data_IF_204175526980
#
_entry.id   IF_204175526980
#
_cell.length_a   1.000
_cell.length_b   1.000
_cell.length_c   1.000
_cell.angle_alpha   90.00
_cell.angle_beta   90.00
_cell.angle_gamma   90.00
#
_symmetry.space_group_name_H-M   'P 1'
#
loop_
_entity.id
_entity.type
_entity.pdbx_description
1 polymer ?
#
# COMPACT_ATOMS: atom_id res chain seq x y z
N UNK A 1 -10.35 17.43 -13.20
CA UNK A 1 -8.93 17.30 -14.48
C UNK A 1 -7.78 16.93 -13.29
N UNK A 2 -7.66 15.21 -13.61
CA UNK A 2 -6.61 14.82 -13.28
C UNK A 2 -4.77 15.83 -13.24
N UNK A 3 -4.55 15.75 -12.06
CA UNK A 3 -2.74 16.04 -11.74
C UNK A 3 -2.43 15.57 -12.96
N UNK A 4 -1.17 16.43 -13.58
CA UNK A 4 -0.26 15.73 -14.44
C UNK A 4 0.55 14.81 -14.47
N UNK A 5 1.23 14.52 -13.10
CA UNK A 5 1.66 13.19 -12.60
C UNK A 5 0.61 11.77 -12.39
N UNK A 6 -0.24 12.88 -11.89
CA UNK A 6 -1.25 10.85 -11.61
C UNK A 6 -1.83 10.89 -12.72
N UNK A 7 -2.02 11.42 -14.07
CA UNK A 7 -2.60 11.67 -15.36
C UNK A 7 -1.30 10.30 -16.49
N UNK A 8 0.12 10.57 -15.65
CA UNK A 8 1.27 9.70 -16.49
C UNK A 8 1.25 8.48 -15.54
N UNK A 9 0.82 8.40 -14.16
CA UNK A 9 0.85 7.50 -13.39
C UNK A 9 -0.32 6.29 -13.61
N UNK A 10 -1.53 7.06 -13.59
CA UNK A 10 -2.71 6.07 -14.38
C UNK A 10 -2.32 5.84 -15.93
N UNK A 11 -1.37 6.33 -16.53
CA UNK A 11 -1.87 5.76 -17.73
C UNK A 11 -0.25 4.54 -17.96
N UNK A 12 0.93 4.61 -17.29
CA UNK A 12 1.62 3.54 -16.68
C UNK A 12 0.97 2.60 -16.14
N UNK A 13 0.21 2.74 -14.98
CA UNK A 13 -0.75 1.71 -14.22
C UNK A 13 -1.23 0.77 -15.18
N UNK A 14 -2.22 1.74 -15.93
CA UNK A 14 -3.03 0.76 -16.64
C UNK A 14 -2.57 0.33 -17.76
N UNK A 15 -1.40 0.34 -18.53
CA UNK A 15 -0.45 -0.40 -19.31
C UNK A 15 -0.22 -1.26 -18.63
N UNK A 16 0.77 -1.67 -17.78
CA UNK A 16 0.68 -2.59 -16.65
C UNK A 16 -0.40 -3.49 -16.38
N UNK A 17 -1.28 -3.14 -15.85
CA UNK A 17 -2.45 -3.71 -15.31
C UNK A 17 -2.87 -4.79 -16.27
N UNK A 18 -2.96 -4.35 -17.51
CA UNK A 18 -3.36 -5.36 -18.77
C UNK A 18 -2.38 -6.89 -18.76
N UNK A 19 -0.98 -6.86 -18.30
CA UNK A 19 -0.42 -8.17 -18.25
C UNK A 19 -0.94 -8.22 -16.80
N UNK A 20 -1.09 -7.80 -16.11
CA UNK A 20 -1.31 -8.70 -14.33
C UNK A 20 -2.70 -9.44 -14.87
N UNK A 21 -3.85 -8.53 -15.42
CA UNK A 21 -5.35 -9.25 -15.73
C UNK A 21 -4.82 -10.44 -16.69
N UNK A 22 -4.33 -10.43 -17.09
CA UNK A 22 -3.79 -11.59 -18.73
C UNK A 22 -3.31 -12.74 -17.75
N UNK A 23 -2.42 -12.78 -16.75
CA UNK A 23 -1.64 -13.66 -15.95
C UNK A 23 -2.22 -13.68 -14.42
N UNK A 24 -3.42 -12.93 -13.93
CA UNK A 24 -3.92 -13.41 -12.70
C UNK A 24 -4.61 -14.62 -12.93
N UNK A 25 -4.46 -15.37 -11.61
CA UNK A 25 -4.15 -16.79 -11.43
C UNK A 25 -4.61 -17.89 -12.50
N UNK A 26 -3.42 -17.31 -13.37
CA UNK A 26 -2.63 -18.24 -14.47
C UNK A 26 -1.56 -19.57 -13.18
N UNK A 27 -1.65 -19.92 -12.61
CA UNK A 27 -0.97 -20.28 -11.72
C UNK A 27 0.44 -21.28 -12.68
N UNK A 28 -0.31 -22.08 -13.46
CA UNK A 28 0.50 -23.12 -14.03
C UNK A 28 1.65 -22.71 -15.03
N UNK A 29 0.88 -21.47 -15.40
CA UNK A 29 2.07 -20.71 -16.36
C UNK A 29 3.12 -19.91 -15.84
N UNK A 30 2.90 -18.97 -14.48
CA UNK A 30 3.64 -18.50 -13.78
C UNK A 30 5.06 -19.35 -13.49
N UNK A 31 5.99 -18.72 -13.69
CA UNK A 31 7.66 -19.16 -13.05
C UNK A 31 7.71 -18.59 -11.35
N UNK A 32 7.19 -19.09 -10.51
CA UNK A 32 7.36 -18.79 -9.39
C UNK A 32 8.69 -18.82 -9.27
N UNK A 33 9.14 -17.92 -8.38
CA UNK A 33 10.27 -18.25 -7.44
C UNK A 33 10.07 -17.68 -6.23
N UNK A 34 10.50 -18.50 -5.10
CA UNK A 34 10.38 -18.41 -3.50
C UNK A 34 11.70 -17.46 -3.14
N UNK A 35 11.73 -16.27 -2.54
CA UNK A 35 12.40 -15.48 -2.39
C UNK A 35 13.03 -16.07 -0.85
N UNK A 36 11.63 -16.45 0.03
CA UNK A 36 11.25 -16.80 1.40
C UNK A 36 10.47 -17.74 1.56
N UNK A 37 10.11 -18.28 2.66
CA UNK A 37 9.22 -18.70 3.29
C UNK A 37 7.85 -17.80 3.33
N UNK A 38 6.80 -17.67 1.78
CA UNK A 38 5.68 -16.96 1.82
C UNK A 38 6.07 -15.76 1.04
N UNK A 39 7.33 -15.56 0.66
CA UNK A 39 7.46 -13.83 -0.06
C UNK A 39 7.78 -14.49 -1.46
N UNK A 40 7.27 -14.07 -2.35
CA UNK A 40 7.00 -15.12 -3.91
C UNK A 40 7.49 -14.06 -4.60
N UNK A 41 8.71 -13.53 -5.71
CA UNK A 41 8.25 -13.55 -7.30
C UNK A 41 8.02 -14.09 -8.20
N UNK A 42 7.08 -13.52 -9.09
CA UNK A 42 6.94 -13.93 -10.45
C UNK A 42 7.42 -13.64 -11.75
N UNK A 43 7.05 -14.37 -12.73
CA UNK A 43 7.74 -13.61 -13.78
C UNK A 43 6.50 -12.44 -14.55
N UNK A 44 5.56 -12.90 -13.99
CA UNK A 44 4.42 -11.18 -13.70
C UNK A 44 5.29 -9.78 -13.17
N UNK A 45 5.56 -9.90 -11.82
CA UNK A 45 5.96 -8.91 -11.19
C UNK A 45 7.42 -8.43 -11.82
N UNK A 46 8.35 -9.00 -12.90
CA UNK A 46 9.44 -8.60 -13.49
C UNK A 46 9.05 -8.07 -14.51
N UNK A 47 7.63 -8.27 -15.34
CA UNK A 47 6.74 -8.07 -16.89
C UNK A 47 6.47 -6.43 -16.42
N UNK A 48 5.36 -6.28 -15.07
CA UNK A 48 5.11 -5.28 -14.70
C UNK A 48 5.91 -4.38 -14.53
N UNK A 49 6.93 -4.48 -13.67
CA UNK A 49 7.83 -3.28 -13.28
C UNK A 49 8.68 -2.85 -14.39
N UNK A 50 9.26 -3.80 -15.38
CA UNK A 50 9.42 -3.25 -16.40
C UNK A 50 9.13 -2.67 -17.45
N UNK A 51 7.40 -2.90 -17.65
CA UNK A 51 6.82 -1.94 -18.57
C UNK A 51 5.99 -0.09 -17.57
N UNK A 52 6.26 -0.72 -16.45
CA UNK A 52 5.88 0.90 -15.55
C UNK A 52 7.52 1.67 -15.18
N UNK A 53 8.31 0.73 -16.00
CA UNK A 53 9.87 2.00 -15.28
C UNK A 53 9.82 2.08 -16.95
N UNK A 54 9.90 1.65 -18.11
CA UNK A 54 9.91 2.08 -19.27
C UNK A 54 9.14 3.07 -19.57
N UNK A 55 7.61 3.02 -18.99
CA UNK A 55 6.78 4.69 -19.44
C UNK A 55 7.34 5.49 -18.62
N UNK A 56 7.48 4.89 -17.65
CA UNK A 56 7.61 6.07 -16.52
C UNK A 56 9.05 7.54 -16.53
N UNK A 57 10.24 5.76 -17.02
CA UNK A 57 11.81 7.04 -17.40
C UNK A 57 11.15 7.58 -19.06
N UNK A 58 10.38 7.92 -19.70
CA UNK A 58 9.84 8.63 -20.93
C UNK A 58 9.64 9.58 -20.53
N UNK A 59 8.81 9.88 -19.28
CA UNK A 59 8.41 11.40 -18.68
C UNK A 59 9.29 11.70 -17.71
N UNK A 60 9.93 10.94 -16.77
CA UNK A 60 10.71 11.17 -15.78
C UNK A 60 12.28 11.02 -15.70
N UNK A 61 12.81 11.38 -17.12
CA UNK A 61 13.88 10.90 -17.57
C UNK A 61 15.25 10.84 -15.87
N UNK A 62 15.39 11.94 -15.46
CA UNK A 62 16.01 12.07 -14.79
C UNK A 62 16.16 11.94 -13.39
N UNK A 63 14.79 10.90 -13.08
CA UNK A 63 14.50 10.52 -11.45
C UNK A 63 15.13 9.94 -11.14
N UNK A 64 15.36 9.63 -9.61
CA UNK A 64 15.76 8.31 -8.98
C UNK A 64 14.43 7.51 -8.93
N UNK A 65 14.54 5.93 -8.91
CA UNK A 65 13.72 4.42 -8.76
C UNK A 65 13.58 4.03 -7.59
N UNK A 66 12.88 4.02 -7.06
CA UNK A 66 13.52 2.67 -6.14
C UNK A 66 12.21 2.17 -6.31
N UNK A 67 12.62 0.32 -6.69
CA UNK A 67 11.93 -0.37 -6.83
C UNK A 67 11.80 -1.76 -6.03
N UNK A 68 10.91 -2.63 -5.90
CA UNK A 68 10.60 -3.91 -5.23
C UNK A 68 11.89 -5.12 -5.99
N UNK A 69 11.44 -4.90 -7.44
CA UNK A 69 12.55 -6.17 -8.03
C UNK A 69 14.16 -5.61 -8.30
N UNK A 70 13.96 -4.26 -8.97
CA UNK A 70 15.30 -4.06 -9.78
C UNK A 70 15.92 -2.79 -8.21
N UNK A 71 15.48 -2.76 -7.24
CA UNK A 71 16.35 -2.04 -6.04
C UNK A 71 16.00 -0.63 -6.27
N UNK A 72 17.15 0.09 -6.30
CA UNK A 72 17.69 1.43 -6.49
C UNK A 72 17.93 1.98 -7.89
N UNK A 73 18.01 2.74 -8.63
CA UNK A 73 18.11 3.36 -9.89
C UNK A 73 18.55 4.84 -9.52
N UNK A 74 19.57 5.10 -9.59
CA UNK A 74 20.22 6.54 -9.41
C UNK A 74 19.69 7.28 -10.62
N UNK A 75 19.09 8.29 -10.22
CA UNK A 75 19.19 9.73 -11.04
C UNK A 75 19.32 10.96 -10.48
N UNK A 76 19.31 12.36 -10.82
CA UNK A 76 19.53 13.25 -10.13
C UNK A 76 18.43 13.78 -10.03
N UNK A 77 16.99 13.50 -10.38
CA UNK A 77 15.96 14.13 -9.90
C UNK A 77 15.26 13.92 -8.80
N UNK A 78 13.61 14.08 -9.06
CA UNK A 78 12.69 13.50 -7.63
C UNK A 78 12.56 11.67 -7.82
N UNK A 79 12.33 11.27 -6.62
CA UNK A 79 12.13 9.88 -6.21
C UNK A 79 10.89 9.32 -6.60
N UNK A 80 11.07 8.45 -7.78
CA UNK A 80 9.62 7.99 -7.82
C UNK A 80 9.82 6.28 -6.91
N UNK A 81 8.50 5.81 -6.38
CA UNK A 81 8.98 4.46 -5.91
C UNK A 81 7.65 3.96 -6.46
N UNK A 82 8.11 2.13 -6.72
CA UNK A 82 7.13 1.64 -7.23
C UNK A 82 6.94 0.18 -6.48
N UNK A 83 5.67 -0.45 -6.50
CA UNK A 83 5.63 -1.74 -6.01
C UNK A 83 4.84 -2.45 -7.54
N UNK A 84 5.28 -3.51 -8.24
CA UNK A 84 4.77 -3.60 -9.03
C UNK A 84 3.25 -4.55 -9.60
N UNK A 85 3.53 -5.21 -8.10
CA UNK A 85 2.30 -6.11 -7.70
C UNK A 85 2.78 -6.56 -5.72
N UNK A 86 2.01 -5.00 -5.22
CA UNK A 86 1.79 -5.57 -3.73
C UNK A 86 0.65 -6.28 -3.85
N UNK A 87 0.90 -7.95 -2.93
CA UNK A 87 -0.31 -8.98 -2.52
C UNK A 87 0.50 -9.93 -3.57
N UNK A 88 1.72 -10.39 -4.01
CA UNK A 88 2.06 -11.39 -4.94
C UNK A 88 1.42 -12.26 -4.11
N UNK A 89 1.59 -12.95 -2.92
CA UNK A 89 0.92 -14.10 -2.72
C UNK A 89 -0.67 -14.32 -2.91
N UNK A 90 -2.19 -13.16 -2.59
CA UNK A 90 -2.65 -13.43 -3.44
C UNK A 90 -3.07 -13.26 -4.99
N UNK A 91 -1.89 -12.72 -5.48
CA UNK A 91 -1.81 -12.75 -6.70
C UNK A 91 -1.95 -14.58 -7.33
N UNK A 92 -1.03 -14.61 -7.28
CA UNK A 92 -0.96 -16.33 -7.43
C UNK A 92 -1.77 -16.99 -6.81
N UNK A 93 -2.30 -16.90 -5.77
CA UNK A 93 -3.77 -17.28 -5.36
C UNK A 93 -4.92 -17.02 -5.96
N UNK A 94 -5.35 -16.11 -7.46
CA UNK A 94 -6.39 -16.12 -7.57
C UNK A 94 -7.11 -14.87 -6.79
N UNK A 95 -7.23 -14.09 -5.52
CA UNK A 95 -7.66 -13.19 -4.66
C UNK A 95 -7.00 -12.05 -5.27
N UNK A 96 -8.21 -11.38 -5.35
CA UNK A 96 -8.40 -9.96 -5.91
C UNK A 96 -8.18 -8.61 -5.23
N UNK A 97 -7.33 -9.02 -4.30
CA UNK A 97 -6.49 -7.82 -3.42
C UNK A 97 -5.33 -7.72 -3.56
N UNK A 98 -5.02 -6.99 -4.47
CA UNK A 98 -3.58 -6.43 -4.96
C UNK A 98 -3.72 -4.89 -5.80
N UNK A 99 -2.12 -4.93 -5.84
CA UNK A 99 -2.11 -3.23 -5.91
C UNK A 99 -0.37 -3.33 -7.09
N UNK A 100 -1.36 -2.19 -8.05
CA UNK A 100 0.24 -1.63 -8.50
C UNK A 100 0.28 -0.01 -7.97
N UNK A 101 1.67 0.24 -7.29
CA UNK A 101 1.98 1.08 -6.49
C UNK A 101 2.84 2.18 -7.45
N UNK A 102 2.45 3.08 -7.49
CA UNK A 102 3.21 4.32 -7.60
C UNK A 102 3.51 5.59 -6.51
N UNK A 103 4.57 5.80 -6.18
CA UNK A 103 4.43 7.29 -5.40
C UNK A 103 5.30 8.27 -6.57
N UNK A 104 5.33 9.44 -5.78
CA UNK A 104 6.73 10.37 -5.63
C UNK A 104 6.87 11.13 -4.85
N UNK A 105 8.12 11.26 -4.69
CA UNK A 105 9.12 11.74 -3.45
C UNK A 105 9.78 13.38 -3.64
N UNK A 106 9.54 14.06 -3.34
CA UNK A 106 10.60 15.79 -3.35
C UNK A 106 11.06 15.88 -1.88
N UNK A 107 11.80 15.85 -1.93
CA UNK A 107 12.64 17.02 -0.35
C UNK A 107 12.01 16.03 0.27
N UNK A 108 12.08 14.33 0.55
CA UNK A 108 11.76 14.07 1.33
C UNK A 108 10.03 13.49 1.81
N UNK A 109 9.22 14.44 1.23
CA UNK A 109 7.99 14.54 0.86
C UNK A 109 7.18 13.64 -0.29
N UNK A 110 6.06 12.77 0.28
CA UNK A 110 5.29 11.69 -0.64
C UNK A 110 4.24 13.01 -1.37
N UNK A 111 4.51 13.64 -2.82
CA UNK A 111 3.75 14.49 -3.37
C UNK A 111 2.42 13.78 -4.51
N UNK A 112 2.41 12.61 -4.83
CA UNK A 112 1.40 12.37 -5.52
C UNK A 112 1.63 10.67 -5.05
N UNK A 113 0.62 10.04 -4.94
CA UNK A 113 0.80 8.41 -5.62
C UNK A 113 -0.63 7.58 -5.72
N UNK A 114 -0.17 6.93 -6.38
CA UNK A 114 -1.68 5.90 -6.88
C UNK A 114 -1.45 4.41 -6.31
N UNK A 115 -3.11 3.70 -6.31
CA UNK A 115 -2.57 2.41 -5.77
C UNK A 115 -3.73 2.40 -6.90
N UNK A 116 -3.45 0.93 -8.17
CA UNK A 116 -4.66 0.44 -8.99
C UNK A 116 -4.42 -1.13 -8.64
N UNK A 117 -5.78 -1.26 -8.40
CA UNK A 117 -6.34 -2.47 -8.30
C UNK A 117 -7.01 -3.10 -9.86
N UNK A 118 -6.49 -3.30 -10.69
CA UNK A 118 -6.81 -3.73 -12.45
C UNK A 118 -7.94 -4.72 -11.92
N UNK A 119 -7.71 -5.91 -11.11
CA UNK A 119 -8.76 -6.63 -11.46
C UNK A 119 -10.79 -6.27 -10.74
N UNK A 120 -10.84 -5.33 -9.91
CA UNK A 120 -11.63 -4.75 -9.01
C UNK A 120 -11.87 -3.79 -10.21
N UNK A 121 -10.97 -3.19 -10.76
CA UNK A 121 -11.10 -1.52 -11.61
C UNK A 121 -11.04 -0.61 -10.67
N UNK A 122 -10.48 -0.58 -9.44
CA UNK A 122 -10.40 0.55 -8.53
C UNK A 122 -9.08 1.45 -8.74
N UNK A 123 -9.17 2.37 -9.05
CA UNK A 123 -8.03 3.15 -9.12
C UNK A 123 -7.88 4.53 -8.05
N UNK A 124 -7.28 4.62 -7.26
CA UNK A 124 -7.26 5.16 -6.07
C UNK A 124 -5.95 6.01 -6.31
N UNK A 125 -5.93 7.25 -6.03
CA UNK A 125 -5.01 8.60 -6.12
C UNK A 125 -5.06 9.72 -5.21
N UNK A 126 -4.04 9.91 -4.83
CA UNK A 126 -3.88 11.33 -3.89
C UNK A 126 -2.72 12.26 -4.77
N UNK A 127 -3.00 13.51 -4.52
CA UNK A 127 -1.27 14.41 -4.79
C UNK A 127 -2.09 15.39 -3.58
N UNK A 128 -0.76 15.66 -2.72
CA UNK A 128 -0.82 17.00 -1.96
C UNK A 128 -1.75 18.19 -2.37
N UNK A 129 -2.15 18.04 -1.31
CA UNK A 129 -3.51 19.46 -1.16
C UNK A 129 -4.97 19.24 -2.17
N UNK A 130 -4.77 18.14 -3.19
CA UNK A 130 -5.96 18.00 -3.79
C UNK A 130 -7.12 17.07 -3.32
N UNK A 131 -6.71 16.04 -2.20
CA UNK A 131 -7.42 15.19 -1.34
C UNK A 131 -7.03 14.01 -2.17
N UNK A 132 -7.90 12.62 -1.33
CA UNK A 132 -7.94 11.56 -2.24
C UNK A 132 -9.49 10.66 -3.04
N UNK A 133 -8.91 10.21 -3.93
CA UNK A 133 -9.82 9.65 -5.13
C UNK A 133 -9.99 8.25 -4.94
N UNK A 134 -11.00 7.72 -5.46
CA UNK A 134 -11.33 6.32 -5.63
C UNK A 134 -12.11 6.34 -7.46
N UNK A 135 -11.50 5.95 -8.36
CA UNK A 135 -12.09 6.47 -9.85
C UNK A 135 -12.39 8.01 -9.99
N UNK A 136 -13.11 8.27 -10.05
CA UNK A 136 -13.89 9.91 -10.15
C UNK A 136 -14.56 10.28 -8.92
N UNK A 137 -14.73 9.81 -7.76
CA UNK A 137 -15.44 9.84 -6.49
C UNK A 137 -14.16 10.12 -5.45
N UNK A 138 -14.41 11.32 -5.01
CA UNK A 138 -13.49 11.57 -3.53
C UNK A 138 -13.83 10.98 -2.75
N UNK A 139 -12.40 10.36 -2.11
CA UNK A 139 -13.16 9.41 -0.46
C UNK A 139 -12.47 10.40 0.51
N UNK A 140 -13.00 9.43 1.66
CA UNK A 140 -12.64 9.97 2.77
C UNK A 140 -12.78 8.86 4.08
N UNK A 141 -11.65 9.20 5.31
CA UNK A 141 -11.90 8.04 6.03
C UNK A 141 -13.49 7.64 7.07
N UNK A 142 -13.09 6.52 7.15
CA UNK A 142 -14.89 6.43 8.36
C UNK A 142 -15.03 7.63 9.52
N UNK A 143 -16.52 8.15 9.91
CA UNK A 143 -16.72 8.73 11.26
C UNK A 143 -16.84 7.82 12.62
N UNK A 144 -16.53 6.33 12.21
CA UNK A 144 -16.88 5.36 13.99
C UNK A 144 -15.61 6.06 14.48
N UNK A 145 -16.61 5.96 15.81
CA UNK A 145 -15.62 6.64 16.89
C UNK A 145 -15.25 5.53 18.09
N UNK A 146 -16.78 4.02 18.13
CA UNK A 146 -16.33 3.20 18.99
C UNK A 146 -15.86 2.06 18.23
N UNK A 147 -14.26 1.27 19.24
CA UNK A 147 -13.71 0.60 18.38
C UNK A 147 -14.61 -0.80 18.21
N UNK A 148 -15.28 -0.85 19.12
CA UNK A 148 -16.81 -2.10 19.00
C UNK A 148 -17.45 -1.87 17.59
N UNK A 149 -17.26 -1.00 16.95
CA UNK A 149 -18.03 -0.91 15.25
C UNK A 149 -17.00 -0.88 14.63
N UNK A 150 -15.69 -0.85 14.84
CA UNK A 150 -14.58 -0.86 13.89
C UNK A 150 -14.01 -2.00 13.21
N UNK A 151 -13.54 -1.95 12.26
CA UNK A 151 -13.27 -2.91 11.31
C UNK A 151 -11.34 -2.90 11.23
N UNK A 152 -10.43 -3.86 11.39
CA UNK A 152 -9.29 -3.49 11.66
C UNK A 152 -8.46 -4.27 10.80
N UNK A 153 -7.75 -3.45 9.60
CA UNK A 153 -6.50 -3.90 9.17
C UNK A 153 -5.73 -4.58 9.70
N UNK A 154 -4.56 -5.61 9.52
CA UNK A 154 -3.24 -6.10 9.92
C UNK A 154 -2.93 -7.00 8.88
N UNK A 155 -1.20 -6.77 9.12
CA UNK A 155 -0.18 -8.16 8.32
C UNK A 155 -0.02 -8.49 9.44
N UNK A 156 0.43 -9.89 9.11
CA UNK A 156 0.53 -11.17 9.76
C UNK A 156 2.12 -10.91 9.94
N UNK A 157 3.33 -11.55 10.33
CA UNK A 157 4.51 -12.24 10.23
C UNK A 157 4.54 -13.57 8.90
N UNK A 158 5.47 -13.69 8.31
CA UNK A 158 5.73 -14.62 7.22
C UNK A 158 7.02 -15.09 7.38
N UNK A 159 7.52 -16.23 6.78
CA UNK A 159 8.58 -16.67 6.60
C UNK A 159 9.33 -16.32 8.12
N UNK A 160 10.83 -15.45 8.19
CA UNK A 160 11.83 -15.70 9.10
C UNK A 160 11.55 -14.47 10.14
N UNK A 161 10.04 -13.22 9.62
CA UNK A 161 9.59 -12.47 10.26
C UNK A 161 9.01 -13.02 11.62
N UNK A 162 9.51 -12.79 12.82
CA UNK A 162 9.48 -13.17 13.94
C UNK A 162 8.38 -11.83 14.47
N UNK A 163 7.38 -11.33 15.26
CA UNK A 163 7.26 -10.53 15.85
C UNK A 163 7.06 -11.08 17.13
N UNK A 164 7.78 -10.50 17.99
CA UNK A 164 7.66 -11.61 19.45
C UNK A 164 5.37 -10.71 20.03
N UNK A 165 5.50 -9.49 19.68
CA UNK A 165 4.49 -8.74 20.24
C UNK A 165 2.89 -8.88 19.24
N UNK A 166 3.17 -9.45 17.96
CA UNK A 166 1.97 -9.37 17.00
C UNK A 166 0.75 -10.27 17.65
N UNK A 167 0.84 -11.81 18.26
CA UNK A 167 -0.28 -12.35 18.48
C UNK A 167 -1.08 -11.34 20.02
N UNK A 168 -0.62 -10.81 20.81
CA UNK A 168 -0.77 -9.98 22.04
C UNK A 168 -1.19 -8.97 21.34
N UNK A 169 -1.08 -7.91 20.41
CA UNK A 169 -1.59 -7.20 19.68
C UNK A 169 -2.81 -7.44 18.63
N UNK A 170 -2.91 -8.33 17.82
CA UNK A 170 -3.57 -9.22 17.69
C UNK A 170 -5.53 -9.68 18.15
N UNK A 171 -4.70 -10.47 19.83
CA UNK A 171 -5.36 -10.14 20.59
C UNK A 171 -6.74 -9.28 21.26
N UNK A 172 -5.41 -8.42 21.40
CA UNK A 172 -6.05 -7.20 22.30
C UNK A 172 -7.42 -6.22 21.45
N UNK A 173 -6.37 -5.97 19.90
CA UNK A 173 -7.55 -5.52 19.15
C UNK A 173 -8.49 -6.03 18.80
N UNK A 174 -8.82 -7.46 18.36
CA UNK A 174 -10.06 -8.72 18.23
C UNK A 174 -10.69 -8.58 19.48
N UNK A 175 -10.29 -8.45 20.40
CA UNK A 175 -11.33 -8.09 21.97
C UNK A 175 -12.09 -7.37 21.95
N UNK A 176 -11.80 -5.86 21.09
CA UNK A 176 -12.21 -4.91 20.90
C UNK A 176 -12.85 -4.30 20.18
N UNK A 177 -12.40 -4.60 18.83
CA UNK A 177 -13.41 -4.24 17.59
C UNK A 177 -14.57 -5.30 17.08
N UNK A 178 -15.15 -4.69 16.08
CA UNK A 178 -16.05 -5.47 15.36
C UNK A 178 -15.56 -6.53 14.39
N UNK A 179 -14.38 -6.58 14.22
CA UNK A 179 -13.21 -7.84 13.81
C UNK A 179 -11.58 -7.38 13.17
N UNK A 180 -11.11 -8.20 13.04
CA UNK A 180 -9.21 -7.74 12.32
C UNK A 180 -10.00 -8.53 11.02
N UNK A 181 -9.35 -7.93 10.15
CA UNK A 181 -9.12 -8.32 8.63
C UNK A 181 -7.59 -8.66 8.00
N UNK A 182 -7.07 -10.10 7.42
CA UNK A 182 -5.94 -9.85 6.89
C UNK A 182 -6.22 -9.67 5.48
N UNK A 183 -5.72 -8.62 4.53
CA UNK A 183 -6.34 -9.00 3.12
C UNK A 183 -4.92 -9.16 2.49
N UNK A 184 -3.60 -9.25 2.87
CA UNK A 184 -2.43 -9.51 2.26
C UNK A 184 -1.91 -8.49 1.20
N UNK A 185 -1.90 -7.27 1.44
CA UNK A 185 -1.65 -6.06 0.40
C UNK A 185 -1.83 -5.02 1.15
N UNK A 186 -0.53 -4.62 2.06
CA UNK A 186 -0.51 -3.30 2.82
C UNK A 186 -1.28 -1.95 2.24
N UNK A 187 -0.78 -1.88 0.31
CA UNK A 187 -1.55 -0.36 -0.33
C UNK A 187 -2.92 -0.50 -0.53
N UNK A 188 -3.44 -2.12 -0.35
CA UNK A 188 -5.03 -2.00 -0.44
C UNK A 188 -5.70 -2.03 0.80
N UNK A 189 -4.58 -2.14 1.66
CA UNK A 189 -5.57 -1.75 3.22
C UNK A 189 -5.28 -0.15 3.77
N UNK A 190 -4.45 0.08 3.10
CA UNK A 190 -4.10 1.74 3.62
C UNK A 190 -5.55 2.57 2.39
N UNK A 191 -5.67 2.11 1.11
CA UNK A 191 -6.91 2.38 0.42
C UNK A 191 -8.04 2.41 1.07
N UNK A 192 -8.32 1.20 1.79
CA UNK A 192 -9.71 0.82 2.36
C UNK A 192 -9.80 1.87 3.26
N UNK A 193 -8.61 2.55 4.17
CA UNK A 193 -8.82 2.88 5.66
C UNK A 193 -9.35 4.43 4.68
N UNK A 194 -8.29 4.74 3.71
CA UNK A 194 -8.60 6.14 3.15
C UNK A 194 -9.98 6.04 2.98
N UNK A 195 -10.52 4.99 2.55
CA UNK A 195 -11.84 5.12 1.62
C UNK A 195 -13.16 4.57 2.70
N UNK A 196 -12.74 4.47 3.96
CA UNK A 196 -13.79 4.48 5.23
C UNK A 196 -14.17 2.93 5.02
N UNK A 197 -13.49 1.48 4.62
CA UNK A 197 -14.46 0.71 3.98
C UNK A 197 -14.03 0.07 5.34
N UNK A 198 -12.55 0.24 5.78
CA UNK A 198 -11.82 -0.18 6.92
C UNK A 198 -11.90 1.44 7.69
N UNK A 199 -11.58 0.95 9.36
CA UNK A 199 -11.48 2.02 10.38
C UNK A 199 -9.85 2.24 10.42
N UNK A 200 -9.42 0.95 10.51
CA UNK A 200 -7.79 1.43 10.86
C UNK A 200 -6.63 0.17 10.24
N UNK A 201 -5.53 0.93 10.39
CA UNK A 201 -4.21 -0.89 9.70
C UNK A 201 -3.48 -0.92 10.65
N UNK A 202 -2.31 -1.44 10.89
CA UNK A 202 -1.30 -1.83 11.49
C UNK A 202 -0.50 -2.97 10.96
N UNK A 203 0.68 -2.67 10.63
CA UNK A 203 1.57 -3.64 10.14
C UNK A 203 2.88 -3.21 10.42
N UNK A 204 3.93 -4.13 10.19
CA UNK A 204 5.28 -3.65 10.74
C UNK A 204 5.87 -4.62 10.32
N UNK A 205 7.74 -4.26 9.89
CA UNK A 205 8.78 -4.57 8.44
C UNK A 205 7.90 -3.90 7.34
N UNK A 206 7.71 -3.47 6.76
CA UNK A 206 7.00 -3.00 5.51
C UNK A 206 8.36 -2.10 4.98
N UNK A 207 8.69 -1.95 3.55
CA UNK A 207 9.05 -1.03 2.74
C UNK A 207 8.08 0.10 2.15
N UNK A 208 9.15 0.92 2.07
CA UNK A 208 8.31 1.89 1.22
C UNK A 208 7.51 1.76 0.22
N UNK A 209 7.85 0.83 -0.49
CA UNK A 209 7.25 0.27 -1.90
C UNK A 209 5.26 0.50 -1.79
N UNK A 210 5.60 -0.76 -0.73
CA UNK A 210 4.46 -1.20 0.17
C UNK A 210 2.98 0.43 0.49
N UNK A 211 3.47 1.04 1.22
CA UNK A 211 2.78 2.17 1.88
C UNK A 211 3.09 3.16 1.24
N UNK A 212 4.00 3.73 0.57
CA UNK A 212 4.07 5.38 0.10
C UNK A 212 2.98 5.87 -0.51
N UNK A 213 2.53 5.41 -1.17
CA UNK A 213 1.40 5.70 -1.95
C UNK A 213 -0.23 5.98 -1.07
N UNK A 214 -0.14 4.48 -0.12
CA UNK A 214 -0.96 4.42 0.96
C UNK A 214 -0.80 5.85 1.65
N UNK A 215 -0.05 6.25 2.27
CA UNK A 215 0.01 7.39 3.21
C UNK A 215 -0.14 8.72 3.16
N UNK A 216 -0.14 8.71 1.57
CA UNK A 216 -0.41 10.21 0.92
C UNK A 216 -1.97 10.13 0.78
N UNK A 217 -2.49 8.89 0.79
CA UNK A 217 -4.18 8.68 0.07
C UNK A 217 -4.74 8.84 1.74
N UNK A 218 -4.20 8.11 3.30
CA UNK A 218 -5.10 8.24 3.84
C UNK A 218 -4.83 9.55 4.45
N UNK A 219 -3.40 10.47 4.45
CA UNK A 219 -3.15 11.74 4.72
C UNK A 219 -4.43 12.45 4.11
N UNK A 220 -4.49 12.62 2.53
CA UNK A 220 -5.75 13.74 2.29
C UNK A 220 -6.61 13.42 2.01
N UNK A 221 -7.27 11.79 2.69
CA UNK A 221 -8.25 11.26 3.00
C UNK A 221 -9.10 12.24 4.59
N UNK A 222 -8.54 12.59 5.28
CA UNK A 222 -8.23 12.91 6.51
C UNK A 222 -8.37 11.92 7.76
N UNK A 223 -7.76 10.85 7.23
CA UNK A 223 -6.78 9.91 8.49
C UNK A 223 -5.79 10.65 8.77
N UNK A 224 -5.15 9.93 10.32
CA UNK A 224 -4.15 10.21 10.62
C UNK A 224 -2.80 8.33 10.70
N UNK A 225 -1.55 9.03 10.69
CA UNK A 225 -0.70 8.51 10.85
C UNK A 225 0.47 8.06 11.73
N UNK A 226 0.60 7.44 11.58
CA UNK A 226 1.87 7.04 13.06
C UNK A 226 2.33 5.46 13.09
N UNK A 227 3.82 5.15 13.92
CA UNK A 227 4.33 4.30 14.10
C UNK A 227 3.13 3.44 15.29
N UNK A 228 3.14 2.39 15.20
CA UNK A 228 2.43 1.40 16.31
C UNK A 228 2.39 1.98 18.11
N UNK A 229 3.24 2.14 17.79
CA UNK A 229 4.10 2.97 19.42
C UNK A 229 3.68 4.34 19.45
N UNK A 230 2.81 5.45 19.13
CA UNK A 230 2.59 5.99 18.42
C UNK A 230 3.88 7.64 17.76
N UNK A 231 4.97 7.24 17.60
CA UNK A 231 5.89 8.05 16.95
C UNK A 231 5.22 8.27 15.60
N UNK A 232 6.27 9.71 15.11
CA UNK A 232 5.70 10.15 13.87
C UNK A 232 6.39 9.36 13.31
N UNK A 233 5.48 9.05 11.59
CA UNK A 233 5.95 8.09 10.84
C UNK A 233 6.92 8.86 9.65
N UNK A 234 7.96 8.26 9.18
CA UNK A 234 9.03 9.05 8.10
C UNK A 234 8.91 7.95 7.08
N UNK A 235 9.60 8.52 6.20
CA UNK A 235 10.09 7.39 4.96
C UNK A 235 11.19 6.61 5.60
N UNK A 236 11.52 6.77 6.44
CA UNK A 236 12.95 5.33 7.05
C UNK A 236 12.18 4.43 7.85
N UNK A 237 10.94 4.60 8.39
CA UNK A 237 9.90 4.00 9.46
C UNK A 237 9.46 2.85 8.93
N UNK A 238 9.21 1.63 9.12
CA UNK A 238 9.13 0.21 8.61
C UNK A 238 8.05 -0.35 9.17
N UNK A 239 7.18 0.48 10.52
CA UNK A 239 5.92 -0.35 10.84
C UNK A 239 5.31 1.11 11.06
N UNK A 240 4.03 0.54 10.43
CA UNK A 240 2.70 1.62 10.48
C UNK A 240 1.39 1.17 11.30
N UNK A 241 0.91 2.44 11.17
CA UNK A 241 -0.50 2.49 12.23
C UNK A 241 -1.15 3.77 10.97
N UNK A 242 -2.27 3.39 10.55
CA UNK A 242 -3.07 4.28 9.69
C UNK A 242 -4.50 4.23 10.38
N UNK A 243 -5.59 5.03 10.52
CA UNK A 243 -6.53 5.33 11.44
C UNK A 243 -7.63 6.70 10.73
N UNK A 244 -8.59 6.47 10.79
CA UNK A 244 -9.73 7.83 10.77
C UNK A 244 -9.95 8.48 12.07
N UNK A 245 -8.16 9.25 12.16
CA UNK A 245 -8.15 9.64 13.42
C UNK A 245 -8.54 9.94 14.70
N UNK A 246 -10.03 9.22 14.68
CA UNK A 246 -10.81 9.22 16.20
C UNK A 246 -10.83 8.40 16.81
N UNK A 247 -10.23 6.99 16.19
CA UNK A 247 -9.72 5.87 16.74
C UNK A 247 -8.28 5.59 16.72
N UNK A 248 -7.15 6.68 16.67
CA UNK A 248 -5.77 6.58 16.22
C UNK A 248 -5.32 6.10 17.95
N UNK A 249 -5.65 7.32 19.01
CA UNK A 249 -5.14 7.38 20.06
C UNK A 249 -5.33 5.84 20.94
N UNK A 250 -6.35 5.49 20.70
CA UNK A 250 -7.13 4.10 21.50
C UNK A 250 -6.29 3.12 20.21
N UNK A 251 -5.70 2.63 19.53
CA UNK A 251 -5.11 1.77 19.16
C UNK A 251 -3.57 2.06 19.23
N UNK A 252 -3.31 2.72 19.66
CA UNK A 252 -1.62 3.16 20.00
C UNK A 252 -1.69 2.31 22.00
N UNK A 253 -2.44 3.01 22.39
CA UNK A 253 -2.73 2.10 23.34
C UNK A 253 -3.01 0.72 23.60
N UNK A 254 -3.71 0.17 23.10
CA UNK A 254 -3.86 -1.28 22.60
C UNK A 254 -2.73 -2.18 21.96
N UNK A 255 -2.07 -1.22 21.10
CA UNK A 255 -0.91 -2.02 20.20
C UNK A 255 0.30 -1.82 21.43
N UNK A 256 0.38 -0.94 22.02
CA UNK A 256 1.61 -0.62 23.54
C UNK A 256 1.57 -1.53 24.70
N UNK A 257 0.13 -1.96 25.30
CA UNK A 257 -0.11 -2.98 26.50
C UNK A 257 0.58 -3.89 26.00
N UNK A 258 1.27 -4.10 25.92
CA UNK A 258 2.54 -5.31 25.75
C UNK A 258 3.28 -5.82 27.23
#
# INVERSE_FOLDING_TARGET
>A
MLPATINIFEKAARKAGKILIRDFGEIENLQIQSKNVGDFVTSADLKIEKSLLETLKYYYPDANYITEESGHIKGNGETIVIDPIDGTSNFIHGIPNIGIVISKIVSDEITDGIIYNPILNEFYWASNGKGAWCNNKRIRVSKRQDLSSCLIGTGAPFGNRIYNDYYKELENISKLTAGVRRLGAASIDLAYVASGKIDGFWEKDLNLWDVSSGILLVNEAGGRLSEPNGNKWTTKSRDILASNTLIHNQLIENLTLL
#
